data_IF_346568918571
#
_entry.id   IF_346568918571
#
_cell.length_a   1.000
_cell.length_b   1.000
_cell.length_c   1.000
_cell.angle_alpha   90.00
_cell.angle_beta   90.00
_cell.angle_gamma   90.00
#
_symmetry.space_group_name_H-M   'P 1'
#
loop_
_entity.id
_entity.type
_entity.pdbx_description
1 polymer ?
#
# COMPACT_ATOMS: atom_id res chain seq x y z
N UNK A 1 -46.47 -57.90 15.46
CA UNK A 1 -46.33 -56.55 16.37
C UNK A 1 -44.59 -56.32 16.13
N UNK A 2 -44.13 -55.56 16.08
CA UNK A 2 -42.34 -54.99 15.84
C UNK A 2 -41.24 -54.68 16.55
N UNK A 3 -40.26 -54.84 16.41
CA UNK A 3 -39.18 -54.51 17.77
C UNK A 3 -38.34 -54.21 16.43
N UNK A 4 -38.35 -52.73 16.28
CA UNK A 4 -37.21 -52.32 15.06
C UNK A 4 -36.20 -51.40 16.55
N UNK A 5 -34.92 -51.42 16.54
CA UNK A 5 -33.76 -51.34 17.58
C UNK A 5 -33.87 -49.62 16.85
N UNK A 6 -33.80 -48.82 17.31
CA UNK A 6 -33.90 -47.25 17.45
C UNK A 6 -32.42 -46.74 17.35
N UNK A 7 -31.58 -46.92 16.25
CA UNK A 7 -30.07 -46.13 16.39
C UNK A 7 -30.41 -44.63 16.52
N UNK A 8 -30.09 -44.51 17.70
CA UNK A 8 -29.41 -43.10 18.21
C UNK A 8 -28.42 -42.66 17.08
N UNK A 9 -28.76 -42.32 16.04
CA UNK A 9 -27.24 -41.74 15.35
C UNK A 9 -27.20 -40.24 15.72
N UNK A 10 -26.47 -39.77 17.32
CA UNK A 10 -25.47 -38.54 17.60
C UNK A 10 -25.20 -37.98 16.01
N UNK A 11 -26.10 -37.26 15.79
CA UNK A 11 -25.11 -36.56 14.30
C UNK A 11 -24.78 -35.33 15.00
N UNK A 12 -23.08 -35.91 14.91
CA UNK A 12 -21.96 -34.58 14.81
C UNK A 12 -21.93 -33.35 15.48
N UNK A 13 -20.79 -32.95 16.36
CA UNK A 13 -20.91 -31.65 17.01
C UNK A 13 -20.61 -30.64 15.46
N UNK A 14 -20.97 -29.49 15.50
CA UNK A 14 -21.18 -28.74 14.38
C UNK A 14 -20.19 -27.41 15.50
N UNK A 15 -19.18 -27.62 15.56
CA UNK A 15 -18.22 -26.51 16.46
C UNK A 15 -18.25 -25.50 15.05
N UNK A 16 -19.34 -25.08 15.22
CA UNK A 16 -18.74 -23.31 14.11
C UNK A 16 -18.31 -22.55 14.90
N UNK A 17 -16.80 -22.54 15.30
CA UNK A 17 -15.85 -21.57 15.71
C UNK A 17 -16.44 -19.94 14.76
N UNK A 18 -17.64 -19.45 15.44
CA UNK A 18 -17.62 -18.04 14.90
C UNK A 18 -16.75 -17.15 15.52
N UNK A 19 -16.11 -16.77 15.04
CA UNK A 19 -14.62 -16.22 15.39
C UNK A 19 -15.28 -14.73 15.77
N UNK A 20 -15.28 -14.50 16.91
CA UNK A 20 -15.51 -13.21 18.09
C UNK A 20 -15.33 -11.91 17.10
N UNK A 21 -15.97 -10.98 17.00
CA UNK A 21 -15.92 -9.86 16.68
C UNK A 21 -15.06 -9.07 16.76
N UNK A 22 -14.07 -9.69 17.51
CA UNK A 22 -12.58 -8.73 18.14
C UNK A 22 -11.70 -9.26 17.71
N UNK A 23 -11.55 -10.94 17.20
CA UNK A 23 -10.96 -11.86 16.82
C UNK A 23 -11.08 -11.59 14.77
N UNK A 24 -12.23 -11.07 14.50
CA UNK A 24 -11.97 -10.44 12.93
C UNK A 24 -11.85 -9.14 12.99
N UNK A 25 -11.80 -8.12 13.52
CA UNK A 25 -11.64 -6.90 14.20
C UNK A 25 -9.77 -7.02 14.15
N UNK A 26 -8.98 -8.14 14.78
CA UNK A 26 -7.73 -8.17 14.80
C UNK A 26 -7.05 -8.74 13.74
N UNK A 27 -7.95 -9.77 13.12
CA UNK A 27 -7.64 -10.37 11.70
C UNK A 27 -7.65 -8.94 10.41
N UNK A 28 -9.19 -8.40 10.68
CA UNK A 28 -8.64 -7.37 9.80
C UNK A 28 -7.74 -6.31 9.95
N UNK A 29 -7.65 -5.77 10.97
CA UNK A 29 -6.07 -4.85 11.58
C UNK A 29 -4.82 -5.47 10.83
N UNK A 30 -4.25 -6.83 10.99
CA UNK A 30 -3.18 -7.55 10.70
C UNK A 30 -3.10 -7.72 9.16
N UNK A 31 -3.99 -7.98 8.98
CA UNK A 31 -4.14 -7.67 6.90
C UNK A 31 -3.78 -6.60 6.56
N UNK A 32 -4.40 -5.40 7.31
CA UNK A 32 -4.53 -4.43 6.68
C UNK A 32 -2.70 -3.80 6.91
N UNK A 33 -2.82 -4.08 8.26
CA UNK A 33 -0.96 -3.66 8.21
C UNK A 33 0.18 -4.57 7.85
N UNK A 34 0.07 -5.58 7.48
CA UNK A 34 0.62 -6.88 6.92
C UNK A 34 0.86 -6.26 5.26
N UNK A 35 -0.45 -5.89 4.10
CA UNK A 35 -0.68 -5.68 3.15
C UNK A 35 0.21 -3.74 3.33
N UNK A 36 0.24 -3.23 4.04
CA UNK A 36 0.73 -2.00 3.90
C UNK A 36 2.82 -1.95 3.95
N UNK A 37 3.22 -3.03 4.79
CA UNK A 37 4.26 -3.34 5.05
C UNK A 37 4.49 -4.22 3.98
N UNK A 38 4.19 -5.21 3.11
CA UNK A 38 4.26 -5.75 1.52
C UNK A 38 4.31 -4.70 0.21
N UNK A 39 3.49 -3.77 0.60
CA UNK A 39 3.64 -2.64 -0.38
C UNK A 39 4.81 -1.90 -0.68
N UNK A 40 5.51 -1.59 1.07
CA UNK A 40 6.36 -0.83 1.04
C UNK A 40 8.08 -1.71 0.24
N UNK A 41 8.02 -2.28 1.12
CA UNK A 41 8.81 -3.57 0.61
C UNK A 41 8.73 -3.92 -1.07
N UNK A 42 7.65 -4.06 -1.69
CA UNK A 42 7.71 -3.94 -3.26
C UNK A 42 7.84 -2.94 -3.79
N UNK A 43 7.68 -1.80 -3.75
CA UNK A 43 7.89 -0.77 -4.00
C UNK A 43 9.28 -0.33 -4.02
N UNK A 44 10.07 -0.72 -3.07
CA UNK A 44 11.48 -0.16 -2.69
C UNK A 44 12.31 -1.46 -3.81
N UNK A 45 12.11 -2.58 -3.51
CA UNK A 45 12.46 -3.48 -4.74
C UNK A 45 12.62 -3.06 -5.81
N UNK A 46 11.55 -2.44 -6.63
CA UNK A 46 10.85 -2.14 -7.78
C UNK A 46 11.70 -1.00 -8.25
N UNK A 47 12.35 0.32 -7.09
CA UNK A 47 13.23 0.86 -7.50
C UNK A 47 14.63 0.43 -7.52
N UNK A 48 15.21 -0.15 -6.21
CA UNK A 48 16.35 -1.00 -6.28
C UNK A 48 16.59 -1.71 -8.12
N UNK A 49 15.69 -2.32 -8.45
CA UNK A 49 16.25 -3.73 -9.44
C UNK A 49 15.76 -2.54 -10.90
N UNK A 50 15.47 -1.64 -11.00
CA UNK A 50 15.62 -0.25 -11.85
C UNK A 50 16.59 0.14 -12.53
N UNK A 51 17.47 0.10 -14.07
CA UNK A 51 18.13 1.00 -14.31
C UNK A 51 18.16 2.62 -14.23
N UNK A 52 18.53 3.02 -12.46
CA UNK A 52 18.44 4.26 -12.16
C UNK A 52 19.59 4.73 -12.05
N UNK A 53 19.90 5.84 -12.09
CA UNK A 53 21.09 6.77 -11.74
C UNK A 53 20.96 6.70 -10.01
N UNK A 54 22.67 6.21 -9.20
CA UNK A 54 22.27 6.49 -7.63
C UNK A 54 21.85 7.73 -6.83
N UNK A 55 21.42 8.63 -7.89
CA UNK A 55 20.49 9.64 -6.87
C UNK A 55 18.74 10.01 -7.64
N UNK A 56 18.78 8.74 -8.04
CA UNK A 56 17.54 8.49 -8.19
C UNK A 56 16.72 7.81 -7.52
N UNK A 57 17.72 7.20 -7.35
CA UNK A 57 17.56 5.74 -6.44
C UNK A 57 16.80 6.50 -4.63
N UNK A 58 17.86 7.11 -4.45
CA UNK A 58 17.52 7.97 -3.32
C UNK A 58 16.51 8.66 -3.36
N UNK A 59 16.37 9.78 -4.41
CA UNK A 59 14.90 10.88 -4.40
C UNK A 59 13.87 10.08 -4.58
N UNK A 60 13.79 8.49 -5.28
CA UNK A 60 12.66 7.86 -5.10
C UNK A 60 12.57 6.96 -3.98
N UNK A 61 13.39 6.36 -3.26
CA UNK A 61 13.42 5.94 -1.79
C UNK A 61 12.98 6.81 -0.75
N UNK A 62 13.54 8.13 -0.56
CA UNK A 62 13.08 8.94 0.03
C UNK A 62 11.54 9.92 -0.64
N UNK A 63 11.40 9.42 -1.54
CA UNK A 63 9.90 9.80 -2.11
C UNK A 63 8.67 8.57 -1.02
N UNK A 64 9.42 7.26 -1.20
CA UNK A 64 8.15 6.44 -0.84
C UNK A 64 8.19 6.54 1.40
N UNK A 65 9.47 6.71 1.85
CA UNK A 65 10.19 6.27 3.41
C UNK A 65 9.59 7.70 3.78
N UNK A 66 9.79 8.94 2.58
CA UNK A 66 9.94 10.43 3.89
C UNK A 66 8.51 10.62 4.03
N UNK A 67 7.52 10.18 3.12
CA UNK A 67 6.05 10.78 2.57
C UNK A 67 5.06 10.48 4.24
N UNK A 68 4.38 11.09 4.08
CA UNK A 68 3.45 11.48 5.07
C UNK A 68 2.97 9.66 5.76
N UNK A 69 2.34 9.44 4.38
CA UNK A 69 2.11 7.84 3.98
C UNK A 69 2.67 7.22 3.45
N UNK A 70 3.68 6.63 3.99
CA UNK A 70 4.34 5.42 3.30
C UNK A 70 3.52 4.17 2.54
N UNK A 71 2.93 3.81 2.74
CA UNK A 71 1.69 2.67 2.58
C UNK A 71 1.18 3.26 1.22
N UNK A 72 0.73 4.49 1.13
CA UNK A 72 0.54 5.23 0.32
C UNK A 72 1.18 5.76 -1.06
N UNK A 73 2.03 6.56 -0.94
CA UNK A 73 3.37 6.67 -1.47
C UNK A 73 4.05 5.24 -2.12
N UNK A 74 4.12 4.04 -1.45
CA UNK A 74 4.32 2.97 -2.08
C UNK A 74 3.25 2.40 -3.31
N UNK A 75 2.34 2.52 -2.56
CA UNK A 75 1.04 1.84 -3.33
C UNK A 75 0.95 3.08 -4.69
N UNK A 76 0.99 4.09 -4.49
CA UNK A 76 0.91 4.90 -5.86
C UNK A 76 2.08 4.65 -6.98
N UNK A 77 2.96 4.60 -6.63
CA UNK A 77 4.34 4.42 -7.27
C UNK A 77 4.34 2.72 -8.00
N UNK A 78 3.84 2.23 -7.21
CA UNK A 78 3.17 0.50 -8.28
C UNK A 78 2.53 0.61 -9.34
N UNK A 79 0.92 1.51 -8.52
CA UNK A 79 -0.02 1.62 -9.23
C UNK A 79 0.89 2.23 -10.65
N UNK A 80 1.48 3.85 -10.65
CA UNK A 80 2.18 4.34 -11.43
C UNK A 80 2.73 3.14 -13.07
N UNK A 81 3.57 2.48 -11.88
CA UNK A 81 4.41 1.51 -12.91
C UNK A 81 3.83 0.34 -13.64
N UNK A 82 2.44 -0.01 -12.90
CA UNK A 82 1.78 -0.97 -13.63
C UNK A 82 0.94 -0.44 -14.62
N UNK A 83 0.45 0.31 -14.52
CA UNK A 83 -0.46 1.41 -15.17
C UNK A 83 0.61 1.89 -16.45
N UNK A 84 1.22 2.10 -16.23
CA UNK A 84 2.90 2.29 -17.52
C UNK A 84 2.89 1.82 -18.70
N UNK A 85 2.73 1.45 -19.69
CA UNK A 85 2.74 0.68 -21.05
C UNK A 85 4.41 0.83 -21.08
N UNK A 86 5.02 1.47 -20.95
CA UNK A 86 6.32 2.05 -21.04
C UNK A 86 7.32 0.85 -19.76
N UNK A 87 8.54 0.58 -20.03
CA UNK A 87 9.93 0.23 -19.24
C UNK A 87 9.60 0.84 -18.09
N UNK A 88 9.90 0.08 -16.67
CA UNK A 88 9.54 0.66 -15.33
C UNK A 88 10.63 1.72 -15.11
N UNK A 89 11.79 1.85 -15.68
CA UNK A 89 12.67 3.21 -15.66
C UNK A 89 11.99 4.33 -16.08
N UNK A 90 11.29 4.68 -17.12
CA UNK A 90 10.39 5.40 -17.63
C UNK A 90 9.50 6.11 -16.52
N UNK A 91 8.44 4.94 -16.65
CA UNK A 91 7.45 5.08 -15.09
C UNK A 91 7.98 5.96 -13.97
N UNK A 92 9.11 5.34 -13.26
CA UNK A 92 9.82 5.89 -12.03
C UNK A 92 10.28 7.38 -12.75
N UNK A 93 11.49 7.57 -13.83
CA UNK A 93 11.40 8.74 -14.44
C UNK A 93 10.14 9.77 -14.60
N UNK A 94 9.49 9.48 -15.12
CA UNK A 94 7.96 10.05 -15.21
C UNK A 94 8.09 10.42 -13.95
N UNK A 95 7.53 9.99 -13.01
CA UNK A 95 7.30 10.24 -11.15
C UNK A 95 7.86 11.16 -11.05
N UNK A 96 9.06 10.71 -11.27
CA UNK A 96 10.20 12.08 -10.38
C UNK A 96 10.12 13.38 -11.01
N UNK A 97 9.61 13.55 -12.10
CA UNK A 97 9.22 14.71 -13.38
C UNK A 97 7.99 15.40 -12.66
N UNK A 98 7.45 14.57 -12.35
CA UNK A 98 5.88 15.06 -11.94
C UNK A 98 6.20 15.62 -10.63
N UNK A 99 6.76 14.94 -9.49
CA UNK A 99 7.02 15.28 -8.14
C UNK A 99 7.50 16.17 -7.73
N UNK A 100 8.71 17.07 -9.00
CA UNK A 100 9.82 18.16 -9.42
C UNK A 100 8.43 18.97 -9.38
N UNK A 101 7.90 19.20 -10.53
CA UNK A 101 6.87 19.84 -11.07
C UNK A 101 5.66 20.27 -9.57
N UNK A 102 5.26 19.18 -8.77
CA UNK A 102 4.55 19.87 -7.81
C UNK A 102 5.30 20.15 -6.67
N UNK A 103 6.57 19.93 -6.03
CA UNK A 103 6.98 20.93 -5.34
C UNK A 103 7.55 22.23 -5.83
N UNK A 104 8.03 22.36 -7.16
CA UNK A 104 8.27 24.12 -7.61
C UNK A 104 6.68 24.69 -7.46
N UNK A 105 5.22 23.73 -7.72
CA UNK A 105 3.88 25.01 -7.77
C UNK A 105 3.62 24.91 -6.33
N UNK A 106 4.40 24.36 -5.22
CA UNK A 106 4.08 24.68 -3.65
C UNK A 106 5.34 25.92 -3.63
N UNK A 107 6.46 25.63 -3.83
CA UNK A 107 7.52 26.59 -3.46
C UNK A 107 6.74 27.93 -4.03
N UNK A 108 6.20 28.15 -5.02
CA UNK A 108 5.91 29.61 -5.88
C UNK A 108 4.74 29.66 -5.01
N UNK A 109 3.93 29.27 -4.67
CA UNK A 109 2.30 29.65 -3.88
C UNK A 109 2.81 30.36 -2.22
N UNK A 110 3.98 29.35 -1.52
CA UNK A 110 4.44 29.92 0.02
C UNK A 110 5.30 31.62 -0.27
N UNK A 111 5.70 31.83 -1.26
CA UNK A 111 6.64 33.26 -2.10
C UNK A 111 4.81 34.36 -1.78
N UNK A 112 3.94 33.73 -2.59
CA UNK A 112 2.98 34.74 -2.71
C UNK A 112 1.86 35.15 -1.72
N UNK A 113 2.38 34.67 -0.45
CA UNK A 113 1.44 34.82 0.80
C UNK A 113 1.96 35.96 2.06
N UNK A 114 3.26 36.71 1.67
CA UNK A 114 3.69 37.79 2.36
C UNK A 114 3.36 39.23 1.84
N UNK A 115 2.39 39.12 0.75
CA UNK A 115 2.67 41.17 0.41
C UNK A 115 1.02 41.35 0.20
N UNK A 116 0.41 41.17 1.77
CA UNK A 116 -0.84 42.10 1.71
C UNK A 116 -0.94 42.70 3.07
N UNK A 117 0.10 43.47 3.91
CA UNK A 117 -0.28 43.95 4.69
C UNK A 117 1.33 45.39 4.58
N UNK A 118 0.56 46.90 4.17
CA UNK A 118 0.88 48.04 4.38
C UNK A 118 0.08 48.78 3.53
#
# INVERSE_FOLDING_TARGET
MPFVPRTTSGFESVDGHHASRRELLLAKYFRYKLVEKESMQSALETIFSASLAPTEHLLLKHFVEGAVHPDKAAGYLLSRVKESNSQVEQALRELKQDWRNLVSLVTIHEDASVVEDN
#
